data_IF_779498492850
#
_entry.id   IF_779498492850
#
_cell.length_a   1.000
_cell.length_b   1.000
_cell.length_c   1.000
_cell.angle_alpha   90.00
_cell.angle_beta   90.00
_cell.angle_gamma   90.00
#
_symmetry.space_group_name_H-M   'P 1'
#
loop_
_entity.id
_entity.type
_entity.pdbx_description
1 polymer ?
#
# COMPACT_ATOMS: atom_id res chain seq x y z
N UNK A 1 -13.20 -14.79 -4.66
CA UNK A 1 -14.01 -14.29 -5.26
C UNK A 1 -13.59 -13.87 -6.36
N UNK A 2 -14.42 -14.14 -7.31
CA UNK A 2 -14.18 -14.01 -8.86
C UNK A 2 -14.51 -12.60 -9.33
N UNK A 3 -13.70 -11.99 -10.10
CA UNK A 3 -13.71 -10.83 -10.75
C UNK A 3 -13.26 -11.16 -12.45
N UNK A 4 -14.47 -11.48 -13.60
CA UNK A 4 -13.66 -11.36 -14.69
C UNK A 4 -13.39 -12.87 -15.15
N UNK A 5 -13.62 -14.02 -14.25
CA UNK A 5 -12.12 -15.28 -14.33
C UNK A 5 -11.50 -15.39 -13.47
N UNK A 6 -11.20 -13.93 -12.55
CA UNK A 6 -9.89 -14.41 -11.97
C UNK A 6 -10.76 -14.47 -10.55
N UNK A 7 -9.91 -15.77 -10.04
CA UNK A 7 -10.43 -15.77 -8.26
C UNK A 7 -9.33 -14.76 -7.51
N UNK A 8 -10.07 -14.11 -6.87
CA UNK A 8 -9.19 -13.36 -5.40
C UNK A 8 -9.22 -14.06 -3.86
N UNK A 9 -7.98 -14.43 -3.71
CA UNK A 9 -7.89 -15.06 -2.83
C UNK A 9 -8.37 -15.01 -1.22
N UNK A 10 -9.70 -14.79 -1.28
CA UNK A 10 -9.56 -13.66 0.15
C UNK A 10 -9.42 -14.28 1.53
N UNK A 11 -9.93 -15.71 1.63
CA UNK A 11 -8.81 -16.49 2.55
C UNK A 11 -7.74 -16.26 2.83
N UNK A 12 -7.02 -16.14 2.25
CA UNK A 12 -5.60 -15.86 2.70
C UNK A 12 -4.92 -14.58 2.88
N UNK A 13 -6.11 -13.43 2.44
CA UNK A 13 -5.63 -12.38 2.53
C UNK A 13 -4.95 -11.99 4.00
N UNK A 14 -5.95 -12.62 4.94
CA UNK A 14 -5.46 -11.83 6.51
C UNK A 14 -4.25 -12.45 6.96
N UNK A 15 -3.67 -13.45 6.24
CA UNK A 15 -2.88 -13.88 7.06
C UNK A 15 -1.36 -13.27 6.23
N UNK A 16 -1.53 -13.22 4.82
CA UNK A 16 -0.77 -11.95 3.92
C UNK A 16 -0.70 -10.76 4.72
N UNK A 17 -1.59 -9.77 4.98
CA UNK A 17 -2.30 -8.80 5.39
C UNK A 17 -1.12 -8.72 6.76
N UNK A 18 -1.45 -9.50 7.90
CA UNK A 18 -0.56 -9.54 8.61
C UNK A 18 0.67 -9.90 8.74
N UNK A 19 0.92 -10.39 7.85
CA UNK A 19 2.88 -10.87 7.63
C UNK A 19 3.53 -9.39 7.25
N UNK A 20 2.70 -8.62 6.22
CA UNK A 20 3.51 -7.68 5.69
C UNK A 20 2.76 -6.32 6.36
N UNK A 21 2.13 -6.40 7.08
CA UNK A 21 1.43 -5.21 8.18
C UNK A 21 0.95 -4.15 7.53
N UNK A 22 -0.09 -4.89 6.75
CA UNK A 22 -0.84 -4.41 5.87
C UNK A 22 -2.02 -4.35 6.62
N UNK A 23 -2.35 -2.87 6.83
CA UNK A 23 -3.92 -2.32 7.34
C UNK A 23 -4.75 -2.30 6.66
N UNK A 24 -4.76 -2.39 5.18
CA UNK A 24 -6.10 -2.52 4.53
C UNK A 24 -5.59 -2.40 2.93
N UNK A 25 -6.26 -3.48 2.33
CA UNK A 25 -6.28 -4.12 0.82
C UNK A 25 -7.46 -3.67 0.31
N UNK A 26 -7.48 -2.76 -0.81
CA UNK A 26 -8.47 -3.09 -1.93
C UNK A 26 -7.62 -2.82 -3.15
N UNK A 27 -9.16 -3.65 -4.16
CA UNK A 27 -9.05 -3.91 -5.59
C UNK A 27 -9.52 -2.47 -5.75
N UNK A 28 -9.25 -1.63 -6.95
CA UNK A 28 -9.54 -0.64 -7.47
C UNK A 28 -8.85 -0.68 -9.18
N UNK A 29 -9.14 0.07 -10.07
CA UNK A 29 -8.68 0.56 -11.32
C UNK A 29 -9.74 -0.29 -12.66
N UNK A 30 -9.32 -0.87 -13.33
CA UNK A 30 -10.45 -1.80 -14.21
C UNK A 30 -10.82 -3.19 -13.98
N UNK A 31 -10.44 -3.68 -13.01
CA UNK A 31 -11.29 -5.09 -12.72
C UNK A 31 -12.01 -5.11 -12.20
N UNK A 32 -12.84 -3.97 -11.85
CA UNK A 32 -14.28 -3.69 -11.05
C UNK A 32 -15.20 -2.84 -12.41
N UNK A 33 -14.74 -2.81 -13.21
CA UNK A 33 -14.95 -2.41 -14.23
C UNK A 33 -15.55 -3.36 -15.08
N UNK A 34 -16.89 -3.35 -15.97
CA UNK A 34 -16.98 -4.09 -17.52
C UNK A 34 -16.10 -4.11 -18.52
N UNK A 35 -15.63 -3.29 -18.82
CA UNK A 35 -14.62 -3.32 -19.90
C UNK A 35 -13.33 -4.08 -19.79
N UNK A 36 -13.29 -4.82 -18.12
CA UNK A 36 -11.92 -5.49 -18.42
C UNK A 36 -11.69 -6.36 -19.00
N UNK A 37 -10.34 -6.53 -19.80
CA UNK A 37 -9.55 -7.34 -20.54
C UNK A 37 -8.90 -8.35 -20.38
N UNK A 38 -8.62 -9.11 -21.63
CA UNK A 38 -7.49 -10.29 -20.45
C UNK A 38 -5.98 -9.78 -19.85
N UNK A 39 -5.63 -8.29 -21.41
CA UNK A 39 -4.18 -7.68 -21.21
C UNK A 39 -4.41 -6.60 -19.92
N UNK A 40 -5.67 -6.55 -19.19
CA UNK A 40 -5.63 -5.66 -18.36
C UNK A 40 -5.12 -6.20 -17.08
N UNK A 41 -4.22 -5.23 -16.14
CA UNK A 41 -3.66 -5.20 -15.07
C UNK A 41 -4.82 -5.44 -13.84
N UNK A 42 -4.21 -6.00 -12.80
CA UNK A 42 -5.19 -5.89 -11.53
C UNK A 42 -4.36 -5.00 -10.43
N UNK A 43 -4.88 -3.75 -10.36
CA UNK A 43 -4.65 -3.01 -9.14
C UNK A 43 -5.16 -3.13 -7.86
N UNK A 44 -4.29 -2.81 -6.83
CA UNK A 44 -4.23 -3.30 -5.61
C UNK A 44 -3.81 -2.20 -4.77
N UNK A 45 -4.56 -1.22 -3.94
CA UNK A 45 -4.54 -0.27 -3.18
C UNK A 45 -3.93 -0.74 -1.50
N UNK A 46 -3.14 -0.26 -0.96
CA UNK A 46 -2.34 -0.86 0.31
C UNK A 46 -2.45 0.38 0.93
N UNK A 47 -3.06 -0.02 2.32
CA UNK A 47 -2.49 0.90 3.73
C UNK A 47 -1.32 -0.18 4.26
N UNK A 48 -0.63 0.71 4.83
CA UNK A 48 0.66 0.08 6.09
C UNK A 48 0.34 0.61 6.93
N UNK A 49 0.54 -0.15 7.89
CA UNK A 49 0.84 0.66 9.63
C UNK A 49 2.23 -0.37 10.22
N UNK A 50 3.05 0.58 10.87
CA UNK A 50 4.09 -0.03 11.49
C UNK A 50 4.01 0.17 13.20
N UNK A 51 3.06 0.99 13.88
CA UNK A 51 2.60 1.09 14.75
C UNK A 51 3.20 -0.35 15.67
N UNK A 52 2.61 -1.13 15.27
CA UNK A 52 2.98 -2.77 16.00
C UNK A 52 4.32 -2.87 16.21
N UNK A 53 4.87 -2.88 15.01
CA UNK A 53 6.36 -3.04 14.79
C UNK A 53 7.69 -1.85 15.92
N UNK A 54 6.77 -1.16 15.61
CA UNK A 54 7.64 0.01 16.89
C UNK A 54 6.93 -0.15 17.92
N UNK A 55 5.87 -0.64 18.32
CA UNK A 55 5.26 -0.29 19.40
C UNK A 55 5.08 0.91 19.96
N UNK A 56 5.30 2.34 18.95
CA UNK A 56 4.43 3.25 19.09
C UNK A 56 3.75 3.99 17.93
N UNK A 57 2.61 4.91 17.87
CA UNK A 57 1.82 5.57 17.05
C UNK A 57 2.80 5.89 15.77
N UNK A 58 2.87 5.47 14.59
CA UNK A 58 3.45 5.99 13.79
C UNK A 58 2.65 6.83 12.89
N UNK A 59 3.52 7.73 11.83
CA UNK A 59 2.56 8.87 10.93
C UNK A 59 3.35 8.19 10.08
N UNK A 60 3.01 8.02 8.71
CA UNK A 60 3.25 7.54 7.55
C UNK A 60 3.25 8.40 6.49
N UNK A 61 3.97 9.46 6.26
CA UNK A 61 4.05 10.65 4.73
C UNK A 61 4.92 10.25 3.48
N UNK A 62 4.48 10.35 2.35
CA UNK A 62 5.20 10.62 1.49
C UNK A 62 5.18 12.00 1.27
N UNK A 63 6.63 12.54 0.74
CA UNK A 63 7.51 13.63 0.35
C UNK A 63 6.29 14.43 -0.12
N UNK A 64 5.27 13.98 -1.43
CA UNK A 64 4.53 15.03 -1.73
C UNK A 64 3.62 15.21 -1.35
N UNK A 65 3.13 14.51 0.32
CA UNK A 65 2.30 15.00 0.93
C UNK A 65 2.60 16.38 1.69
N UNK A 66 3.53 16.43 2.15
CA UNK A 66 4.71 17.79 2.89
C UNK A 66 4.46 19.21 2.14
N UNK A 67 4.24 19.96 2.96
CA UNK A 67 4.54 21.16 2.38
C UNK A 67 5.94 21.80 1.44
N UNK A 68 6.08 22.15 0.62
CA UNK A 68 7.45 22.82 0.17
C UNK A 68 8.82 22.81 1.40
N UNK A 69 8.40 24.17 2.06
CA UNK A 69 9.49 24.64 3.31
C UNK A 69 9.88 23.01 4.08
N UNK A 70 8.68 22.67 4.76
CA UNK A 70 8.58 21.33 5.47
C UNK A 70 9.54 19.92 4.95
N UNK A 71 8.49 19.53 3.41
CA UNK A 71 9.84 19.31 2.65
C UNK A 71 11.05 18.94 2.84
N UNK A 72 11.43 20.08 2.73
CA UNK A 72 13.19 20.12 2.44
C UNK A 72 13.64 20.26 3.77
N UNK A 73 13.20 20.65 4.53
CA UNK A 73 13.77 20.42 5.78
C UNK A 73 13.65 18.86 6.09
N UNK A 74 12.79 18.37 6.09
CA UNK A 74 12.43 16.86 6.62
C UNK A 74 13.30 15.68 5.92
N UNK A 75 13.61 16.59 4.49
CA UNK A 75 14.76 15.12 3.67
C UNK A 75 15.84 15.75 3.66
N UNK A 76 16.60 17.14 4.83
CA UNK A 76 17.85 17.29 4.87
C UNK A 76 17.80 16.60 6.45
N UNK A 77 17.09 16.66 7.19
CA UNK A 77 17.07 15.58 8.71
C UNK A 77 17.42 14.39 8.53
N UNK A 78 16.31 13.90 7.26
CA UNK A 78 15.88 12.19 7.78
C UNK A 78 16.88 11.48 7.60
N UNK A 79 16.94 10.84 8.47
CA UNK A 79 17.72 9.39 8.69
C UNK A 79 17.76 8.14 7.63
N UNK A 80 18.34 7.75 6.91
CA UNK A 80 18.01 7.09 5.58
C UNK A 80 17.97 5.30 6.61
N UNK A 81 17.52 4.86 6.93
CA UNK A 81 17.35 3.26 7.16
C UNK A 81 17.79 2.58 6.95
N UNK A 82 17.22 2.25 5.39
CA UNK A 82 17.01 1.22 4.42
C UNK A 82 16.68 1.84 3.02
N UNK A 83 17.36 1.60 1.93
CA UNK A 83 17.54 1.50 0.74
C UNK A 83 17.32 0.20 -0.02
N UNK A 84 17.02 -0.46 -0.82
CA UNK A 84 16.83 -1.38 -2.17
C UNK A 84 17.80 -0.58 -2.92
N UNK A 85 18.44 -0.76 -3.84
CA UNK A 85 19.41 -0.78 -4.70
C UNK A 85 18.20 -1.47 -5.81
#
# INVERSE_FOLDING_TARGET
>A
MTYHGIDIPRKDLPEFCQRHHIRRISLFGSILRDDFRPESDVDFLVEIELSELIGRKVDLRTAKELSRYFREEVLTEAERLYDTV
#
